data_IF_154012504266
#
_entry.id   IF_154012504266
#
_cell.length_a   1.000
_cell.length_b   1.000
_cell.length_c   1.000
_cell.angle_alpha   90.00
_cell.angle_beta   90.00
_cell.angle_gamma   90.00
#
_symmetry.space_group_name_H-M   'P 1'
#
loop_
_entity.id
_entity.type
_entity.pdbx_description
1 polymer ?
#
# COMPACT_ATOMS: atom_id res chain seq x y z
N UNK A 1 -13.69 32.51 31.56
CA UNK A 1 -14.83 32.37 30.63
C UNK A 1 -14.29 31.79 29.49
N UNK A 2 -13.33 32.16 28.56
CA UNK A 2 -12.79 31.19 27.16
C UNK A 2 -12.63 30.12 27.24
N UNK A 3 -11.92 29.25 28.14
CA UNK A 3 -11.62 28.29 28.79
C UNK A 3 -13.06 26.95 28.74
N UNK A 4 -13.76 27.54 29.43
CA UNK A 4 -15.42 26.98 29.55
C UNK A 4 -15.85 26.98 28.37
N UNK A 5 -15.63 27.67 27.63
CA UNK A 5 -16.08 27.63 25.96
C UNK A 5 -15.28 26.34 25.68
N UNK A 6 -13.94 26.52 25.78
CA UNK A 6 -13.33 25.34 24.97
C UNK A 6 -13.14 24.19 25.76
N UNK A 7 -13.73 24.03 26.73
CA UNK A 7 -14.20 22.52 27.11
C UNK A 7 -15.23 21.92 26.84
N UNK A 8 -16.35 23.08 26.66
CA UNK A 8 -17.82 22.72 25.90
C UNK A 8 -17.32 22.11 24.45
N UNK A 9 -16.38 22.62 23.47
CA UNK A 9 -16.27 22.75 22.23
C UNK A 9 -15.71 21.16 21.83
N UNK A 10 -14.64 21.32 23.08
CA UNK A 10 -13.77 19.98 22.79
C UNK A 10 -14.85 18.96 23.24
N UNK A 11 -15.76 18.88 24.25
CA UNK A 11 -16.88 17.73 24.36
C UNK A 11 -17.58 17.61 23.30
N UNK A 12 -18.09 18.38 22.64
CA UNK A 12 -19.48 18.70 21.23
C UNK A 12 -18.38 17.87 20.22
N UNK A 13 -16.97 18.12 20.10
CA UNK A 13 -15.94 17.36 19.28
C UNK A 13 -16.23 16.40 19.67
N UNK A 14 -15.90 15.74 20.73
CA UNK A 14 -15.58 14.60 21.24
C UNK A 14 -17.24 13.70 20.60
N UNK A 15 -17.61 13.93 20.99
CA UNK A 15 -19.66 13.46 20.50
C UNK A 15 -19.71 13.32 19.23
N UNK A 16 -19.84 14.35 18.55
CA UNK A 16 -19.50 14.38 17.08
C UNK A 16 -18.77 13.35 16.20
N UNK A 17 -17.46 13.28 16.96
CA UNK A 17 -16.33 12.62 16.25
C UNK A 17 -16.76 10.91 16.12
N UNK A 18 -17.41 11.06 17.80
CA UNK A 18 -17.26 9.19 17.88
C UNK A 18 -18.78 8.88 17.12
N UNK A 19 -20.14 9.82 16.97
CA UNK A 19 -21.30 10.12 16.35
C UNK A 19 -20.75 9.13 14.79
N UNK A 20 -20.13 10.21 13.98
CA UNK A 20 -19.23 9.80 13.14
C UNK A 20 -18.79 8.36 12.09
N UNK A 21 -17.86 8.13 14.03
CA UNK A 21 -16.98 6.61 13.65
C UNK A 21 -18.52 5.66 13.93
N UNK A 22 -19.28 5.89 14.66
CA UNK A 22 -20.34 4.35 14.66
C UNK A 22 -21.33 4.86 13.65
N UNK A 23 -21.56 5.65 12.68
CA UNK A 23 -22.24 5.72 11.29
C UNK A 23 -21.75 4.75 10.35
N UNK A 24 -20.41 3.96 10.16
CA UNK A 24 -19.99 3.61 9.28
C UNK A 24 -19.95 1.88 10.26
N UNK A 25 -20.45 1.36 11.20
CA UNK A 25 -21.01 0.23 11.52
C UNK A 25 -20.10 0.41 12.98
N UNK A 26 -20.73 -0.39 14.12
CA UNK A 26 -20.72 -0.49 15.65
C UNK A 26 -21.01 -2.30 15.91
N UNK A 27 -19.86 -2.20 17.15
CA UNK A 27 -19.47 -3.87 17.49
C UNK A 27 -20.53 -3.93 18.78
N UNK A 28 -21.48 -4.25 19.69
CA UNK A 28 -22.01 -4.30 21.10
C UNK A 28 -20.67 -5.53 21.66
N UNK A 29 -20.11 -5.05 22.61
CA UNK A 29 -19.43 -5.72 23.94
C UNK A 29 -20.40 -5.16 25.28
N UNK A 30 -20.22 -6.79 25.81
CA UNK A 30 -20.60 -6.80 27.65
C UNK A 30 -19.14 -5.50 28.35
N UNK A 31 -19.77 -4.69 29.11
CA UNK A 31 -18.49 -3.98 30.07
C UNK A 31 -18.17 -4.84 31.16
N UNK A 32 -17.35 -4.58 31.92
CA UNK A 32 -16.90 -5.41 33.42
C UNK A 32 -18.22 -5.63 34.42
N UNK A 33 -18.84 -4.22 33.70
CA UNK A 33 -20.14 -4.16 34.69
C UNK A 33 -21.09 -4.69 34.16
N UNK A 34 -21.25 -5.65 33.33
CA UNK A 34 -22.48 -6.13 32.91
C UNK A 34 -23.08 -5.61 31.63
N UNK A 35 -22.97 -4.00 31.36
CA UNK A 35 -23.85 -3.36 30.04
C UNK A 35 -23.31 -3.73 28.90
N UNK A 36 -24.14 -3.37 28.33
CA UNK A 36 -23.99 -3.52 26.41
C UNK A 36 -23.32 -2.05 26.31
N UNK A 37 -22.00 -1.85 25.74
CA UNK A 37 -21.79 -0.95 25.15
C UNK A 37 -21.23 -1.22 23.70
N UNK A 38 -21.51 0.32 22.73
CA UNK A 38 -21.26 0.08 21.67
C UNK A 38 -20.24 1.01 21.02
N UNK A 39 -19.30 0.13 20.92
CA UNK A 39 -18.24 0.71 20.27
C UNK A 39 -18.01 0.87 18.42
N UNK A 40 -17.52 1.81 17.78
CA UNK A 40 -17.62 1.30 16.64
C UNK A 40 -16.75 0.34 15.88
N UNK A 41 -17.19 -0.05 14.82
CA UNK A 41 -16.21 -0.93 14.15
C UNK A 41 -15.26 -0.71 13.90
N UNK A 42 -13.85 -1.12 14.12
CA UNK A 42 -12.74 -0.80 13.47
C UNK A 42 -12.67 -1.58 12.10
N UNK A 43 -12.86 -0.76 11.16
CA UNK A 43 -12.59 -0.85 9.61
C UNK A 43 -10.89 -1.08 9.84
N UNK A 44 -10.59 -2.51 10.16
CA UNK A 44 -8.99 -2.76 9.45
C UNK A 44 -8.94 -2.73 7.78
N UNK A 45 -7.59 -1.66 7.18
CA UNK A 45 -7.41 -2.07 5.60
C UNK A 45 -7.62 -3.50 5.65
N UNK A 46 -8.56 -4.27 5.12
CA UNK A 46 -8.05 -5.89 4.75
C UNK A 46 -7.17 -5.88 3.88
N UNK A 47 -5.87 -5.61 3.92
CA UNK A 47 -4.89 -6.12 3.09
C UNK A 47 -5.02 -7.46 2.80
N UNK A 48 -5.77 -7.58 1.95
CA UNK A 48 -5.37 -9.71 1.38
C UNK A 48 -4.28 -10.11 1.20
N UNK A 49 -3.28 -10.88 1.63
CA UNK A 49 -1.81 -11.27 1.07
C UNK A 49 -2.13 -11.91 -0.15
N UNK A 50 -3.31 -11.79 -0.77
CA UNK A 50 -3.69 -12.59 -2.31
C UNK A 50 -3.69 -11.20 -2.91
N UNK A 51 -4.06 -10.12 -2.50
CA UNK A 51 -3.92 -8.65 -3.53
C UNK A 51 -2.62 -8.37 -3.73
N UNK A 52 -1.68 -8.06 -2.32
CA UNK A 52 -0.74 -7.98 -2.33
C UNK A 52 0.40 -8.97 -3.39
N UNK A 53 0.05 -10.40 -2.99
CA UNK A 53 0.99 -10.92 -3.59
C UNK A 53 0.80 -10.59 -5.45
N UNK A 54 -0.87 -10.73 -6.09
CA UNK A 54 -0.75 -9.84 -6.81
C UNK A 54 -0.24 -9.35 -7.80
N UNK A 55 -0.21 -7.82 -6.83
CA UNK A 55 0.62 -6.65 -7.30
C UNK A 55 2.26 -6.98 -7.29
N UNK A 56 3.01 -7.68 -6.39
CA UNK A 56 4.09 -8.44 -6.73
C UNK A 56 4.24 -9.18 -7.95
N UNK A 57 3.79 -10.36 -8.21
CA UNK A 57 3.79 -10.65 -9.92
C UNK A 57 3.28 -9.95 -10.77
N UNK A 58 2.49 -8.97 -10.95
CA UNK A 58 2.54 -8.15 -11.77
C UNK A 58 3.98 -6.97 -11.70
N UNK A 59 4.61 -6.79 -10.79
CA UNK A 59 5.56 -6.10 -11.29
C UNK A 59 6.86 -6.69 -11.26
N UNK A 60 6.85 -7.99 -11.45
CA UNK A 60 7.72 -8.63 -11.63
C UNK A 60 7.19 -9.33 -12.66
N UNK A 61 6.08 -9.51 -13.25
CA UNK A 61 5.96 -9.75 -14.82
C UNK A 61 6.46 -8.18 -15.79
N UNK A 62 5.93 -7.26 -15.49
CA UNK A 62 6.30 -5.81 -15.97
C UNK A 62 7.80 -6.22 -16.08
N UNK A 63 8.85 -6.37 -15.00
CA UNK A 63 10.36 -5.78 -15.13
C UNK A 63 10.87 -6.92 -16.26
N UNK A 64 10.00 -8.38 -16.02
CA UNK A 64 10.47 -9.57 -17.06
C UNK A 64 10.34 -9.43 -18.94
N UNK A 65 9.04 -8.76 -18.34
CA UNK A 65 8.31 -8.30 -19.84
C UNK A 65 9.70 -6.95 -20.47
N UNK A 66 9.90 -5.98 -19.87
CA UNK A 66 10.88 -4.68 -20.04
C UNK A 66 12.51 -5.52 -20.35
N UNK A 67 12.54 -6.42 -19.50
CA UNK A 67 13.71 -7.74 -20.01
C UNK A 67 14.12 -8.08 -20.87
N UNK A 68 12.86 -8.79 -21.35
CA UNK A 68 12.82 -10.11 -22.73
C UNK A 68 12.49 -9.08 -23.75
N UNK A 69 11.84 -8.25 -23.92
CA UNK A 69 11.65 -6.94 -25.17
C UNK A 69 13.39 -6.41 -25.69
N UNK A 70 14.32 -5.21 -23.80
CA UNK A 70 15.02 -4.90 -24.40
C UNK A 70 16.34 -5.51 -24.48
N UNK A 71 16.49 -7.24 -23.86
CA UNK A 71 17.57 -7.25 -23.27
C UNK A 71 18.78 -7.32 -22.12
N UNK A 72 19.32 -7.88 -21.86
CA UNK A 72 20.02 -7.30 -20.28
C UNK A 72 20.72 -6.36 -19.88
N UNK A 73 21.26 -5.95 -21.79
CA UNK A 73 22.09 -4.62 -21.53
C UNK A 73 21.86 -3.94 -21.51
N UNK A 74 21.25 -3.31 -22.80
CA UNK A 74 20.02 -2.09 -22.44
C UNK A 74 19.08 -1.58 -21.21
N UNK A 75 18.91 -2.75 -20.66
CA UNK A 75 18.06 -2.36 -19.34
C UNK A 75 19.01 -2.28 -17.80
N UNK A 76 20.37 -2.91 -17.70
CA UNK A 76 21.25 -2.08 -17.26
C UNK A 76 21.51 -0.66 -17.73
N UNK A 77 21.82 -0.31 -18.77
CA UNK A 77 22.41 1.05 -19.59
C UNK A 77 20.98 2.47 -18.70
N UNK A 78 19.30 1.62 -18.78
CA UNK A 78 18.60 2.09 -18.69
C UNK A 78 18.96 2.64 -17.12
N UNK A 79 18.82 1.60 -15.98
CA UNK A 79 18.88 1.64 -14.87
C UNK A 79 20.33 2.73 -14.52
N UNK A 80 21.51 2.59 -15.09
CA UNK A 80 22.39 3.41 -14.95
C UNK A 80 22.42 4.96 -15.38
N UNK A 81 21.28 4.79 -16.03
CA UNK A 81 20.75 6.55 -16.42
C UNK A 81 19.79 6.60 -15.44
N UNK A 82 18.86 5.84 -14.74
CA UNK A 82 18.49 6.26 -13.39
C UNK A 82 18.79 6.90 -12.44
N UNK A 83 19.75 6.13 -11.97
CA UNK A 83 20.97 5.84 -11.18
C UNK A 83 21.52 7.84 -11.34
N UNK A 84 21.71 8.32 -12.07
CA UNK A 84 21.98 9.11 -12.43
C UNK A 84 21.05 10.18 -11.69
N UNK A 85 20.04 9.59 -11.90
CA UNK A 85 19.12 11.00 -12.13
C UNK A 85 18.39 12.04 -10.79
N UNK A 86 17.43 12.26 -10.53
CA UNK A 86 16.65 12.79 -9.31
C UNK A 86 16.31 12.05 -8.26
N UNK A 87 15.90 12.14 -7.25
CA UNK A 87 15.85 11.09 -5.86
C UNK A 87 15.08 10.03 -6.40
N UNK A 88 13.35 10.73 -7.07
CA UNK A 88 12.53 9.73 -7.63
C UNK A 88 13.17 8.75 -8.70
N UNK A 89 13.71 9.40 -9.55
CA UNK A 89 14.77 8.75 -10.49
C UNK A 89 15.74 7.69 -9.81
N UNK A 90 16.43 8.01 -9.03
CA UNK A 90 17.14 6.97 -8.04
C UNK A 90 16.31 5.74 -7.39
N UNK A 91 15.47 6.15 -6.73
CA UNK A 91 14.55 5.46 -5.91
C UNK A 91 13.91 4.27 -7.10
N UNK A 92 13.36 4.08 -7.95
CA UNK A 92 13.19 3.60 -9.39
C UNK A 92 14.25 2.78 -9.77
N UNK A 93 15.31 3.10 -9.99
CA UNK A 93 16.56 2.48 -10.22
C UNK A 93 16.67 1.33 -9.13
N UNK A 94 16.60 1.84 -8.04
CA UNK A 94 17.03 0.47 -6.81
C UNK A 94 15.98 -0.69 -6.93
N UNK A 95 14.49 -0.03 -6.89
CA UNK A 95 13.73 -1.27 -7.31
C UNK A 95 13.54 -1.85 -8.43
N UNK A 96 14.11 -0.98 -9.86
CA UNK A 96 13.91 -1.81 -11.15
C UNK A 96 15.51 -3.20 -11.40
N UNK A 97 15.99 -2.83 -9.59
CA UNK A 97 17.24 -3.79 -10.15
C UNK A 97 16.58 -5.26 -10.70
N UNK A 98 17.22 -5.79 -11.70
CA UNK A 98 17.36 -7.44 -11.51
C UNK A 98 17.52 -8.21 -10.35
N UNK A 99 16.19 -9.26 -10.43
CA UNK A 99 15.89 -10.26 -9.10
C UNK A 99 15.50 -11.38 -10.19
N UNK A 100 16.22 -12.53 -9.55
CA UNK A 100 16.31 -14.10 -9.97
C UNK A 100 14.95 -14.52 -10.83
N UNK A 101 13.81 -13.85 -10.31
CA UNK A 101 12.24 -14.40 -10.51
C UNK A 101 12.27 -13.66 -11.79
N UNK A 102 12.58 -12.17 -12.24
CA UNK A 102 12.23 -11.41 -13.01
C UNK A 102 13.34 -12.12 -14.04
N UNK A 103 14.25 -12.71 -13.97
CA UNK A 103 15.37 -13.22 -15.20
C UNK A 103 14.67 -14.44 -15.84
N UNK A 104 14.11 -15.08 -14.60
CA UNK A 104 13.72 -17.04 -15.09
C UNK A 104 12.53 -16.42 -15.89
N UNK A 105 11.75 -15.40 -15.49
CA UNK A 105 10.59 -15.11 -16.31
C UNK A 105 10.72 -14.55 -17.44
N UNK A 106 11.89 -13.50 -17.68
CA UNK A 106 12.29 -12.99 -18.96
C UNK A 106 13.12 -14.13 -19.91
N UNK A 107 13.22 -14.92 -19.76
CA UNK A 107 13.72 -16.32 -20.43
C UNK A 107 12.66 -17.17 -21.14
N UNK A 108 11.33 -17.40 -20.15
CA UNK A 108 10.39 -17.54 -20.27
C UNK A 108 10.09 -17.13 -21.75
N UNK A 109 9.86 -15.93 -20.82
CA UNK A 109 8.79 -14.91 -22.22
C UNK A 109 9.19 -15.00 -23.64
N UNK A 110 10.79 -14.20 -23.77
CA UNK A 110 11.59 -14.79 -25.11
C UNK A 110 11.26 -14.98 -25.78
N UNK A 111 10.77 -16.32 -26.05
CA UNK A 111 10.49 -17.52 -27.24
C UNK A 111 9.09 -15.98 -27.81
N UNK A 112 8.13 -15.48 -26.82
CA UNK A 112 6.98 -15.44 -27.52
C UNK A 112 6.99 -13.84 -27.95
N UNK A 113 8.01 -13.37 -27.76
CA UNK A 113 7.93 -11.55 -27.88
C UNK A 113 9.06 -11.58 -28.86
N UNK A 114 9.11 -12.52 -30.17
CA UNK A 114 10.04 -11.64 -31.69
C UNK A 114 9.38 -10.21 -31.92
#
# INVERSE_FOLDING_TARGET
MSEIFKDFDDRIERITNKRAKMRDGYVGRVDKNGLVVFRPKRRALSVSPRGVAMVVFAFIFFKALIVSHLGMALYQDRINTLRAGSLVEQAGAFVMQPDPATLWLAEKMRPYLQ
#
